data_IF_828490427612
#
_entry.id   IF_828490427612
#
_cell.length_a   1.000
_cell.length_b   1.000
_cell.length_c   1.000
_cell.angle_alpha   90.00
_cell.angle_beta   90.00
_cell.angle_gamma   90.00
#
_symmetry.space_group_name_H-M   'P 1'
#
loop_
_entity.id
_entity.type
_entity.pdbx_description
1 polymer ?
#
# COMPACT_ATOMS: atom_id res chain seq x y z
N UNK A 1 -10.90 0.36 -24.78
CA UNK A 1 -11.25 -0.49 -23.51
C UNK A 1 -12.46 -0.91 -23.08
N UNK A 2 -13.86 -0.53 -23.38
CA UNK A 2 -15.19 -0.86 -22.78
C UNK A 2 -15.23 -2.38 -23.62
N UNK A 3 -14.42 -2.97 -25.40
CA UNK A 3 -14.88 -3.99 -25.73
C UNK A 3 -13.82 -5.43 -24.50
N UNK A 4 -13.23 -5.09 -24.50
CA UNK A 4 -12.17 -5.63 -23.24
C UNK A 4 -12.74 -6.34 -21.50
N UNK A 5 -13.36 -5.08 -21.39
CA UNK A 5 -14.17 -5.23 -20.15
C UNK A 5 -15.25 -6.25 -20.68
N UNK A 6 -16.54 -6.08 -21.28
CA UNK A 6 -17.49 -6.65 -21.71
C UNK A 6 -17.73 -8.43 -21.92
N UNK A 7 -16.00 -8.64 -22.50
CA UNK A 7 -16.16 -9.96 -22.31
C UNK A 7 -15.41 -11.00 -21.07
N UNK A 8 -14.89 -9.94 -20.45
CA UNK A 8 -14.67 -10.43 -18.90
C UNK A 8 -16.08 -10.99 -18.30
N UNK A 9 -16.29 -9.97 -18.53
CA UNK A 9 -18.46 -10.01 -17.82
C UNK A 9 -18.61 -11.16 -18.39
N UNK A 10 -18.98 -11.31 -19.43
CA UNK A 10 -19.98 -12.65 -20.19
C UNK A 10 -18.94 -13.93 -19.31
N UNK A 11 -17.32 -14.29 -19.74
CA UNK A 11 -16.62 -15.08 -19.71
C UNK A 11 -16.97 -15.26 -17.93
N UNK A 12 -16.95 -14.50 -16.97
CA UNK A 12 -17.42 -15.02 -16.06
C UNK A 12 -18.87 -15.69 -15.53
N UNK A 13 -19.84 -15.46 -16.16
CA UNK A 13 -21.24 -15.64 -16.35
C UNK A 13 -21.39 -17.01 -16.62
N UNK A 14 -20.17 -17.05 -17.79
CA UNK A 14 -20.19 -18.42 -18.39
C UNK A 14 -19.94 -19.93 -17.63
N UNK A 15 -18.77 -18.98 -16.84
CA UNK A 15 -17.82 -20.08 -15.51
C UNK A 15 -18.73 -20.15 -14.66
N UNK A 16 -19.68 -19.74 -14.18
CA UNK A 16 -20.51 -19.60 -12.94
C UNK A 16 -21.45 -20.32 -13.18
N UNK A 17 -22.21 -20.46 -14.31
CA UNK A 17 -23.35 -21.14 -14.87
C UNK A 17 -22.98 -22.27 -15.43
N UNK A 18 -21.76 -22.40 -16.00
CA UNK A 18 -21.20 -23.86 -16.18
C UNK A 18 -20.69 -25.03 -14.65
N UNK A 19 -20.22 -24.28 -13.90
CA UNK A 19 -20.31 -24.94 -12.28
C UNK A 19 -21.19 -24.97 -11.71
N UNK A 20 -22.37 -24.68 -12.31
CA UNK A 20 -23.97 -24.76 -11.07
C UNK A 20 -23.85 -26.01 -11.86
N UNK A 21 -23.91 -26.10 -13.41
CA UNK A 21 -24.57 -27.08 -14.03
C UNK A 21 -23.65 -28.73 -13.43
N UNK A 22 -22.56 -28.68 -13.66
CA UNK A 22 -21.41 -29.38 -13.46
C UNK A 22 -22.08 -30.15 -12.12
N UNK A 23 -22.52 -28.87 -10.83
CA UNK A 23 -22.34 -29.67 -9.92
C UNK A 23 -23.68 -30.43 -9.64
N UNK A 24 -25.03 -29.69 -10.67
CA UNK A 24 -26.22 -30.26 -10.22
C UNK A 24 -26.21 -31.68 -10.94
N UNK A 25 -25.65 -32.01 -12.11
CA UNK A 25 -25.21 -33.22 -12.60
C UNK A 25 -24.15 -34.14 -11.67
N UNK A 26 -23.21 -34.08 -11.02
CA UNK A 26 -22.80 -34.67 -9.64
C UNK A 26 -23.18 -35.33 -9.01
N UNK A 27 -24.09 -34.83 -8.63
CA UNK A 27 -24.52 -35.07 -7.22
C UNK A 27 -25.81 -36.03 -7.83
N UNK A 28 -26.24 -36.83 -9.26
CA UNK A 28 -26.91 -37.58 -9.65
C UNK A 28 -26.40 -38.98 -10.03
N UNK A 29 -24.95 -38.62 -9.84
CA UNK A 29 -24.19 -40.08 -10.43
C UNK A 29 -23.33 -40.88 -8.95
N UNK A 30 -22.51 -40.12 -7.96
CA UNK A 30 -22.00 -40.66 -7.09
C UNK A 30 -21.68 -39.82 -5.62
N UNK A 31 -21.74 -41.13 -4.87
CA UNK A 31 -21.26 -40.73 -3.51
C UNK A 31 -20.13 -40.20 -3.20
N UNK A 32 -19.88 -38.97 -2.40
CA UNK A 32 -18.98 -38.52 -2.18
C UNK A 32 -17.49 -38.98 -1.63
N UNK A 33 -16.70 -37.89 -2.08
CA UNK A 33 -15.52 -37.75 -1.70
C UNK A 33 -14.94 -35.72 -1.66
N UNK A 34 -14.39 -35.84 -0.73
CA UNK A 34 -13.80 -34.30 0.75
C UNK A 34 -12.83 -33.83 -0.64
N UNK A 35 -13.65 -33.00 -1.51
CA UNK A 35 -12.84 -31.74 -2.12
C UNK A 35 -13.85 -30.65 -1.75
N UNK A 36 -13.22 -29.53 -1.96
CA UNK A 36 -13.41 -27.94 -1.46
C UNK A 36 -15.23 -27.60 -1.18
N UNK A 37 -15.81 -27.08 -0.38
CA UNK A 37 -17.16 -26.87 -0.45
C UNK A 37 -18.06 -26.69 -1.16
N UNK A 38 -18.12 -27.27 -2.80
CA UNK A 38 -18.74 -26.43 -3.78
C UNK A 38 -19.69 -24.74 -4.21
N UNK A 39 -20.45 -25.17 -2.78
CA UNK A 39 -21.45 -23.73 -2.63
C UNK A 39 -20.23 -22.88 -2.16
N UNK A 40 -19.39 -22.59 -1.01
CA UNK A 40 -18.18 -21.75 -0.85
C UNK A 40 -17.82 -20.86 -2.21
N UNK A 41 -17.57 -22.17 -2.94
CA UNK A 41 -16.42 -21.53 -4.13
C UNK A 41 -17.88 -21.14 -5.44
N UNK A 42 -19.05 -20.76 -5.51
CA UNK A 42 -20.48 -20.23 -6.14
C UNK A 42 -20.50 -18.98 -5.53
N UNK A 43 -20.35 -19.15 -4.27
CA UNK A 43 -20.02 -17.90 -3.12
C UNK A 43 -19.35 -16.40 -3.36
N UNK A 44 -17.97 -17.41 -3.68
CA UNK A 44 -16.98 -16.35 -3.38
C UNK A 44 -16.76 -15.86 -5.30
N UNK A 45 -17.21 -16.98 -6.65
CA UNK A 45 -17.49 -16.26 -7.44
C UNK A 45 -18.61 -15.35 -7.40
N UNK A 46 -19.86 -15.28 -6.95
CA UNK A 46 -20.33 -14.25 -6.70
C UNK A 46 -20.27 -13.20 -6.25
N UNK A 47 -19.05 -13.27 -5.33
CA UNK A 47 -18.64 -11.73 -4.40
C UNK A 47 -17.77 -11.28 -5.73
N UNK A 48 -16.92 -12.02 -6.24
CA UNK A 48 -16.03 -11.41 -7.23
C UNK A 48 -16.68 -10.50 -8.38
N UNK A 49 -17.94 -11.47 -9.30
CA UNK A 49 -18.42 -10.51 -9.99
C UNK A 49 -19.57 -8.92 -9.19
N UNK A 50 -19.94 -9.34 -8.25
CA UNK A 50 -20.23 -7.90 -7.97
C UNK A 50 -19.36 -7.03 -7.59
N UNK A 51 -17.91 -7.17 -7.26
CA UNK A 51 -16.98 -6.38 -7.01
C UNK A 51 -16.33 -5.68 -8.38
N UNK A 52 -16.31 -6.65 -9.52
CA UNK A 52 -15.95 -6.37 -10.58
C UNK A 52 -16.93 -5.77 -11.35
N UNK A 53 -18.23 -5.41 -11.09
CA UNK A 53 -19.66 -4.52 -11.83
C UNK A 53 -19.11 -3.22 -10.98
N UNK A 54 -18.76 -3.38 -9.56
CA UNK A 54 -18.93 -1.78 -8.94
C UNK A 54 -17.69 -1.07 -9.66
N UNK A 55 -16.44 -1.67 -9.76
CA UNK A 55 -15.01 -1.11 -10.38
C UNK A 55 -15.80 -0.96 -11.79
N UNK A 56 -16.17 -1.86 -12.51
CA UNK A 56 -16.77 -0.97 -14.04
C UNK A 56 -17.90 0.44 -13.97
N UNK A 57 -18.72 0.30 -13.30
CA UNK A 57 -19.28 2.02 -12.45
C UNK A 57 -18.69 3.22 -11.78
N UNK A 58 -17.50 2.73 -11.27
CA UNK A 58 -16.58 3.60 -10.57
C UNK A 58 -15.73 4.09 -11.63
N UNK A 59 -15.40 3.69 -12.36
CA UNK A 59 -14.23 3.37 -13.79
C UNK A 59 -15.17 4.57 -14.51
N UNK A 60 -16.70 4.14 -14.89
CA UNK A 60 -17.77 5.24 -16.05
C UNK A 60 -17.58 6.48 -15.54
N UNK A 61 -17.89 6.53 -14.43
CA UNK A 61 -18.27 8.15 -13.34
C UNK A 61 -16.74 9.14 -13.49
N UNK A 62 -15.81 8.33 -13.21
CA UNK A 62 -14.41 8.93 -13.14
C UNK A 62 -14.11 9.11 -15.04
N UNK A 63 -14.40 8.42 -15.86
CA UNK A 63 -14.51 8.77 -17.14
C UNK A 63 -15.32 9.99 -17.70
N UNK A 64 -16.52 10.23 -17.04
CA UNK A 64 -17.72 10.73 -17.61
C UNK A 64 -16.98 12.60 -16.61
N UNK A 65 -16.52 12.42 -15.58
CA UNK A 65 -15.99 13.54 -14.93
C UNK A 65 -15.06 14.23 -15.36
N UNK A 66 -13.94 13.11 -15.91
CA UNK A 66 -12.90 13.62 -16.69
C UNK A 66 -13.31 14.42 -17.98
N UNK A 67 -14.57 13.43 -18.37
CA UNK A 67 -14.86 14.48 -20.04
C UNK A 67 -15.48 15.57 -19.57
N UNK A 68 -16.40 15.92 -18.90
CA UNK A 68 -17.35 17.37 -18.41
C UNK A 68 -15.69 18.16 -17.99
N UNK A 69 -14.45 18.08 -16.80
CA UNK A 69 -13.59 18.65 -17.08
C UNK A 69 -12.96 18.99 -18.25
N UNK A 70 -12.58 18.45 -19.35
CA UNK A 70 -12.00 18.64 -20.48
C UNK A 70 -13.27 19.79 -21.37
N UNK A 71 -14.25 19.32 -21.54
CA UNK A 71 -15.33 20.30 -21.98
C UNK A 71 -15.66 21.75 -21.92
N UNK A 72 -15.37 22.07 -20.14
CA UNK A 72 -15.04 22.93 -19.45
C UNK A 72 -13.85 23.66 -19.72
N UNK A 73 -13.00 23.21 -19.85
CA UNK A 73 -11.55 24.01 -20.15
C UNK A 73 -11.52 24.29 -21.61
N UNK A 74 -12.25 23.19 -22.67
CA UNK A 74 -12.49 23.91 -23.77
C UNK A 74 -13.73 24.60 -23.91
N UNK A 75 -14.80 25.15 -23.82
CA UNK A 75 -15.53 26.30 -23.79
C UNK A 75 -14.71 27.78 -22.56
N UNK A 76 -13.78 27.55 -21.61
CA UNK A 76 -13.45 28.66 -21.43
C UNK A 76 -12.14 29.31 -22.04
N UNK A 77 -11.63 28.28 -23.13
CA UNK A 77 -10.44 28.63 -23.81
C UNK A 77 -11.05 29.23 -25.32
N UNK A 78 -11.77 28.91 -25.67
CA UNK A 78 -13.15 29.68 -26.38
C UNK A 78 -13.78 31.11 -26.28
N UNK A 79 -13.87 31.09 -25.26
CA UNK A 79 -14.42 32.27 -24.76
C UNK A 79 -12.98 33.00 -24.53
N UNK A 80 -12.03 33.03 -24.05
CA UNK A 80 -10.86 33.95 -23.84
C UNK A 80 -10.36 34.06 -25.46
N UNK A 81 -10.67 33.10 -26.33
CA UNK A 81 -10.07 33.67 -27.74
C UNK A 81 -11.07 34.71 -28.04
N UNK A 82 -12.38 34.61 -28.03
CA UNK A 82 -13.74 35.53 -28.43
C UNK A 82 -13.21 36.87 -28.40
N UNK A 83 -13.01 37.10 -27.17
CA UNK A 83 -12.44 37.79 -25.95
C UNK A 83 -11.07 38.41 -26.57
N UNK A 84 -10.22 37.84 -26.64
CA UNK A 84 -9.09 38.67 -27.46
C UNK A 84 -9.15 38.75 -28.91
N UNK A 85 -10.41 38.10 -29.49
CA UNK A 85 -10.38 38.62 -31.25
C UNK A 85 -11.39 39.67 -31.04
N UNK A 86 -11.96 40.34 -29.77
CA UNK A 86 -13.34 41.49 -29.96
C UNK A 86 -12.33 42.29 -29.77
N UNK A 87 -11.21 42.40 -28.85
CA UNK A 87 -10.08 43.64 -28.44
C UNK A 87 -9.21 43.82 -29.58
N UNK A 88 -8.59 42.72 -30.33
CA UNK A 88 -8.12 42.76 -31.59
C UNK A 88 -8.81 43.83 -32.58
N UNK A 89 -9.88 43.45 -32.77
CA UNK A 89 -11.18 44.41 -33.81
C UNK A 89 -11.27 45.71 -33.34
N UNK A 90 -11.01 45.96 -31.96
CA UNK A 90 -11.27 47.41 -31.21
C UNK A 90 -10.09 48.25 -31.39
N UNK A 91 -8.75 47.81 -31.55
CA UNK A 91 -7.49 48.33 -31.16
C UNK A 91 -7.32 47.78 -33.11
N UNK A 92 -7.14 49.04 -34.16
CA UNK A 92 -6.33 49.23 -35.29
C UNK A 92 -4.56 48.62 -35.16
N UNK A 93 -4.84 47.39 -34.70
CA UNK A 93 -3.77 46.63 -34.88
C UNK A 93 -3.41 45.48 -35.81
N UNK A 94 -2.74 45.77 -37.15
CA UNK A 94 -2.92 44.79 -37.78
C UNK A 94 -1.19 43.59 -36.88
N UNK A 95 -1.63 42.52 -36.54
CA UNK A 95 -0.66 41.46 -36.06
C UNK A 95 -0.91 40.29 -37.43
N UNK A 96 0.61 39.53 -37.34
CA UNK A 96 0.95 38.56 -38.15
C UNK A 96 -0.19 37.43 -38.90
N UNK A 97 -0.70 36.75 -39.20
CA UNK A 97 -1.40 34.91 -39.03
C UNK A 97 -0.68 34.09 -38.42
N UNK A 98 -1.20 33.79 -37.57
CA UNK A 98 -1.03 32.03 -36.49
C UNK A 98 0.26 31.82 -37.60
N UNK A 99 1.31 31.41 -36.59
CA UNK A 99 2.31 30.49 -37.47
C UNK A 99 1.82 29.02 -37.45
N UNK A 100 2.30 27.79 -38.36
CA UNK A 100 2.09 26.87 -38.81
C UNK A 100 2.22 25.74 -37.31
N UNK A 101 2.73 26.48 -36.37
CA UNK A 101 2.86 25.81 -35.05
C UNK A 101 2.06 26.33 -34.17
N UNK A 102 1.84 26.84 -34.27
CA UNK A 102 0.32 27.29 -33.03
C UNK A 102 -1.23 27.01 -33.70
N UNK A 103 -1.20 26.84 -35.12
CA UNK A 103 -2.57 26.46 -35.61
C UNK A 103 -2.25 24.48 -35.35
N UNK A 104 -1.15 23.58 -35.38
CA UNK A 104 -0.69 22.88 -35.25
C UNK A 104 -1.28 22.35 -33.25
N UNK A 105 -0.55 23.12 -32.89
CA UNK A 105 -0.65 23.24 -31.37
C UNK A 105 -2.51 23.01 -30.90
N UNK A 106 -3.43 23.56 -31.86
CA UNK A 106 -4.85 23.83 -31.89
C UNK A 106 -5.79 22.62 -32.36
N UNK A 107 -5.13 21.99 -33.00
CA UNK A 107 -4.91 20.85 -33.81
C UNK A 107 -5.20 19.29 -32.70
N UNK A 108 -4.16 19.73 -32.16
CA UNK A 108 -3.37 19.26 -31.17
C UNK A 108 -4.54 18.96 -30.10
N UNK A 109 -4.93 19.96 -29.43
CA UNK A 109 -6.04 20.14 -28.20
C UNK A 109 -7.55 19.68 -29.05
N UNK A 110 -7.65 19.01 -29.67
CA UNK A 110 -8.74 18.68 -30.09
C UNK A 110 -8.41 17.02 -30.40
N UNK A 111 -7.22 16.55 -30.46
CA UNK A 111 -7.25 15.24 -30.73
C UNK A 111 -7.18 14.67 -28.78
N UNK A 112 -7.49 13.51 -28.63
CA UNK A 112 -7.56 13.32 -27.10
C UNK A 112 -6.26 12.29 -26.38
N UNK A 113 -5.72 13.55 -25.30
CA UNK A 113 -4.15 12.77 -24.89
C UNK A 113 -4.51 12.05 -23.66
N UNK A 114 -3.54 10.72 -24.37
CA UNK A 114 -3.04 10.23 -22.87
C UNK A 114 -1.79 10.97 -22.44
N UNK A 115 -1.66 10.68 -21.64
CA UNK A 115 -0.78 11.68 -20.32
C UNK A 115 0.50 11.12 -20.59
N UNK A 116 1.48 11.92 -19.36
CA UNK A 116 1.83 12.31 -18.65
C UNK A 116 3.65 13.53 -19.50
N UNK A 117 3.45 14.76 -19.15
CA UNK A 117 4.69 14.96 -18.16
C UNK A 117 4.83 16.21 -17.70
N UNK A 118 5.13 16.67 -16.72
CA UNK A 118 4.69 18.05 -16.31
C UNK A 118 6.39 19.09 -15.64
N UNK A 119 6.99 19.34 -16.11
CA UNK A 119 8.22 20.39 -15.17
C UNK A 119 7.56 21.53 -15.02
N UNK A 120 8.09 22.03 -13.60
CA UNK A 120 7.36 23.83 -13.69
C UNK A 120 8.38 24.59 -13.21
N UNK A 121 8.78 25.61 -13.57
CA UNK A 121 9.80 26.62 -13.38
C UNK A 121 8.96 28.08 -13.20
N UNK A 122 8.96 28.76 -11.78
CA UNK A 122 9.89 30.63 -11.88
C UNK A 122 8.73 31.50 -12.40
N UNK A 123 8.37 32.05 -11.37
CA UNK A 123 9.09 33.46 -11.13
C UNK A 123 8.17 34.63 -10.47
N UNK A 124 8.37 34.93 -8.95
CA UNK A 124 7.65 36.39 -9.01
C UNK A 124 9.13 36.85 -7.89
N UNK A 125 9.17 38.36 -8.32
CA UNK A 125 10.20 39.15 -7.91
C UNK A 125 9.66 40.21 -7.42
N UNK A 126 9.70 40.80 -5.96
CA UNK A 126 9.34 42.77 -6.34
C UNK A 126 10.49 43.54 -5.69
N UNK A 127 10.91 44.56 -6.75
CA UNK A 127 10.37 46.23 -5.97
C UNK A 127 11.74 46.99 -5.73
N UNK A 128 13.01 47.25 -6.32
CA UNK A 128 13.46 48.27 -5.79
C UNK A 128 12.88 49.86 -5.28
N UNK A 129 13.37 50.76 -4.19
CA UNK A 129 13.43 52.06 -3.78
C UNK A 129 14.60 52.47 -3.92
N UNK A 130 14.58 53.62 -3.97
CA UNK A 130 15.09 55.15 -4.38
C UNK A 130 15.72 55.54 -3.46
N UNK A 131 17.46 55.86 -3.94
CA UNK A 131 18.32 56.38 -2.75
C UNK A 131 18.70 57.71 -2.99
N UNK A 132 18.55 58.08 -1.69
CA UNK A 132 18.80 59.86 -1.17
C UNK A 132 20.54 59.96 -1.10
N UNK A 133 20.15 61.74 -1.34
CA UNK A 133 21.83 61.91 -1.94
C UNK A 133 22.29 62.72 -0.45
N UNK A 134 23.94 61.98 -0.20
CA UNK A 134 24.61 61.90 0.75
C UNK A 134 25.63 63.12 -0.04
N UNK A 135 26.29 63.96 1.29
CA UNK A 135 27.31 65.31 0.49
C UNK A 135 28.52 64.53 0.50
N UNK A 136 29.24 64.83 -1.43
CA UNK A 136 29.88 64.13 -1.92
C UNK A 136 31.21 63.86 -1.17
N UNK A 137 31.75 64.49 0.19
CA UNK A 137 33.04 65.16 0.32
C UNK A 137 32.98 63.53 1.73
N UNK A 138 32.00 63.27 2.18
CA UNK A 138 31.90 62.35 3.10
C UNK A 138 31.96 60.65 2.99
N UNK A 139 30.86 60.99 1.84
CA UNK A 139 31.24 59.39 0.77
C UNK A 139 32.86 59.50 0.01
N UNK A 140 33.58 60.37 -0.63
CA UNK A 140 34.98 60.26 -0.69
C UNK A 140 35.88 60.08 0.28
N UNK A 141 35.78 60.42 1.65
CA UNK A 141 36.44 59.73 2.65
C UNK A 141 36.26 58.48 3.24
N UNK A 142 34.53 58.18 3.39
CA UNK A 142 34.14 56.66 3.21
C UNK A 142 34.80 55.81 2.85
N UNK A 143 34.71 55.76 0.92
CA UNK A 143 35.20 55.18 -0.22
C UNK A 143 36.82 55.10 0.15
N UNK A 144 37.36 56.02 0.23
CA UNK A 144 38.71 55.71 0.91
C UNK A 144 38.97 54.95 1.70
N UNK A 145 38.74 55.25 2.80
CA UNK A 145 39.00 54.41 4.15
C UNK A 145 38.11 52.78 3.66
N UNK A 146 36.89 52.55 2.97
CA UNK A 146 36.70 51.33 2.26
C UNK A 146 37.71 50.73 1.73
N UNK A 147 38.11 51.16 0.80
CA UNK A 147 39.31 50.82 -0.13
C UNK A 147 40.09 50.45 0.42
N UNK A 148 41.42 51.23 0.93
CA UNK A 148 42.69 50.82 2.36
C UNK A 148 41.96 49.74 3.16
N UNK A 149 40.58 49.16 3.73
CA UNK A 149 40.61 48.27 4.68
C UNK A 149 40.51 47.39 3.67
N UNK A 150 40.12 47.51 2.53
CA UNK A 150 39.97 46.18 1.53
C UNK A 150 40.96 45.81 0.52
N UNK A 151 42.21 46.55 0.52
CA UNK A 151 43.53 46.58 0.22
C UNK A 151 44.14 45.89 1.53
N UNK A 152 44.28 46.02 2.55
CA UNK A 152 44.82 45.52 3.86
C UNK A 152 44.46 43.92 3.75
N UNK A 153 42.70 43.55 3.58
CA UNK A 153 42.25 42.24 3.94
C UNK A 153 42.75 41.40 2.95
N UNK A 154 43.09 42.02 1.43
CA UNK A 154 43.54 41.33 0.55
C UNK A 154 42.03 40.53 -0.23
N UNK A 155 42.54 39.90 -1.49
CA UNK A 155 40.99 39.25 -2.09
C UNK A 155 40.54 37.71 -1.22
N UNK A 156 41.51 37.52 -0.95
CA UNK A 156 41.13 35.38 0.15
C UNK A 156 40.82 36.12 1.11
N UNK A 157 40.96 37.23 2.06
CA UNK A 157 40.06 37.22 2.92
C UNK A 157 38.40 36.63 3.84
N UNK A 158 37.53 37.34 2.41
CA UNK A 158 36.52 36.06 2.78
C UNK A 158 35.91 34.84 2.16
N UNK A 159 37.36 33.84 1.79
CA UNK A 159 37.71 32.18 1.53
C UNK A 159 37.29 31.65 2.82
N UNK A 160 35.78 31.39 2.99
CA UNK A 160 35.97 30.37 3.92
C UNK A 160 36.41 29.36 3.52
N UNK A 161 37.18 27.95 4.35
CA UNK A 161 37.54 26.83 3.84
C UNK A 161 36.86 25.87 5.17
N UNK A 162 36.35 24.87 4.64
CA UNK A 162 35.84 23.97 5.43
C UNK A 162 36.94 23.31 6.40
N UNK A 163 37.32 23.75 7.41
CA UNK A 163 38.22 23.18 8.45
C UNK A 163 37.78 21.80 8.67
N UNK A 164 38.73 21.35 8.75
CA UNK A 164 38.80 19.79 9.44
C UNK A 164 39.46 19.58 11.09
N UNK A 165 38.86 19.05 11.79
CA UNK A 165 39.74 19.15 12.98
C UNK A 165 40.31 17.93 13.26
N UNK A 166 40.11 16.78 12.50
CA UNK A 166 40.56 15.68 12.60
C UNK A 166 41.69 15.07 11.70
N UNK A 167 42.08 14.80 11.67
CA UNK A 167 43.77 13.69 10.20
C UNK A 167 42.91 12.57 9.79
N UNK A 168 42.01 11.99 10.11
CA UNK A 168 41.44 11.08 9.72
C UNK A 168 39.82 10.95 8.64
N UNK A 169 39.84 11.12 7.28
CA UNK A 169 39.04 11.09 6.29
C UNK A 169 37.72 9.93 6.74
N UNK A 170 36.57 10.40 7.16
CA UNK A 170 35.43 9.52 7.51
C UNK A 170 34.59 9.72 6.41
N UNK A 171 34.45 8.57 5.63
CA UNK A 171 33.25 8.73 4.68
C UNK A 171 32.00 9.43 4.94
N UNK A 172 31.55 10.49 4.47
CA UNK A 172 30.16 11.00 4.87
C UNK A 172 28.74 10.18 4.60
N UNK A 173 28.45 10.44 5.66
CA UNK A 173 26.45 9.56 5.68
C UNK A 173 26.14 10.41 4.28
N UNK A 174 26.00 9.29 3.53
CA UNK A 174 24.85 9.52 2.04
C UNK A 174 23.65 8.95 2.31
N UNK A 175 22.66 9.92 1.41
CA UNK A 175 21.61 9.01 1.53
C UNK A 175 21.49 7.77 1.43
N UNK A 176 20.48 6.76 1.94
CA UNK A 176 20.83 5.72 1.57
C UNK A 176 19.18 5.08 1.36
N UNK A 177 18.53 4.86 -0.32
CA UNK A 177 17.09 4.59 -0.28
C UNK A 177 16.81 3.43 -0.17
N UNK A 178 15.05 3.47 0.18
CA UNK A 178 15.10 2.29 0.41
C UNK A 178 14.38 1.21 -0.88
N UNK A 179 14.89 -0.17 -0.92
CA UNK A 179 15.18 -0.82 -1.69
C UNK A 179 13.66 -0.52 -2.43
N UNK A 180 13.05 -0.25 -3.65
CA UNK A 180 11.95 -0.45 -4.79
C UNK A 180 12.18 -0.99 -5.83
N UNK A 181 11.83 -2.57 -5.34
CA UNK A 181 11.56 -3.56 -6.79
C UNK A 181 10.63 -3.31 -7.83
N UNK A 182 10.66 -3.00 -9.07
CA UNK A 182 9.85 -2.86 -10.00
C UNK A 182 9.02 -4.05 -10.34
N UNK A 183 9.66 -5.65 -9.77
CA UNK A 183 8.29 -6.18 -10.03
C UNK A 183 8.51 -7.19 -8.68
N UNK A 184 7.41 -7.79 -7.97
CA UNK A 184 7.37 -8.93 -6.96
C UNK A 184 8.40 -10.33 -7.41
N UNK A 185 9.18 -10.50 -6.67
CA UNK A 185 9.79 -11.54 -6.21
C UNK A 185 9.56 -13.41 -6.30
N UNK A 186 7.70 -13.23 -5.81
CA UNK A 186 6.70 -14.16 -6.00
C UNK A 186 5.78 -13.62 -6.22
N UNK A 187 5.05 -14.32 -7.20
CA UNK A 187 3.58 -13.85 -7.60
C UNK A 187 2.66 -13.76 -6.33
N UNK A 188 2.81 -14.91 -5.23
CA UNK A 188 2.11 -14.79 -4.05
C UNK A 188 2.62 -14.89 -3.00
N UNK A 189 1.86 -14.49 -1.38
CA UNK A 189 2.69 -14.50 -0.84
C UNK A 189 2.62 -16.19 0.00
N UNK A 190 3.58 -16.61 0.63
CA UNK A 190 3.14 -17.98 1.13
C UNK A 190 2.20 -18.10 2.00
N UNK A 191 1.26 -18.93 2.29
CA UNK A 191 0.24 -19.23 3.31
C UNK A 191 0.62 -19.93 4.64
N UNK A 192 0.32 -19.49 5.55
CA UNK A 192 0.61 -20.40 7.10
C UNK A 192 0.59 -21.64 7.11
N UNK A 193 0.96 -22.55 6.96
CA UNK A 193 1.05 -23.72 7.20
C UNK A 193 0.48 -24.64 8.52
N UNK A 194 1.03 -23.60 9.98
CA UNK A 194 0.39 -23.91 10.83
C UNK A 194 -0.23 -23.27 11.79
N UNK A 195 -1.08 -23.96 11.39
CA UNK A 195 -2.79 -22.98 11.77
C UNK A 195 -2.93 -23.45 13.34
N UNK A 196 -3.92 -23.35 13.78
CA UNK A 196 -4.70 -23.84 15.44
C UNK A 196 -4.75 -25.64 15.13
N UNK A 197 -5.20 -25.78 14.38
CA UNK A 197 -5.33 -27.16 14.35
C UNK A 197 -4.22 -28.11 13.81
N UNK A 198 -2.62 -27.88 13.24
CA UNK A 198 -1.73 -28.53 12.47
C UNK A 198 -0.93 -27.88 14.27
N UNK A 199 -1.57 -27.18 15.11
CA UNK A 199 -0.77 -27.11 16.67
C UNK A 199 -1.18 -28.25 17.20
N UNK A 200 -1.88 -28.17 17.74
CA UNK A 200 -2.53 -29.32 18.84
C UNK A 200 -3.55 -30.41 17.90
N UNK A 201 -2.52 -31.25 18.00
CA UNK A 201 -2.57 -32.54 17.08
C UNK A 201 -3.63 -33.40 17.66
N UNK A 202 -3.71 -34.08 18.76
CA UNK A 202 -4.74 -34.72 19.92
C UNK A 202 -4.44 -34.14 21.25
N UNK A 203 -5.54 -34.71 22.28
CA UNK A 203 -5.22 -34.82 23.65
C UNK A 203 -4.35 -36.07 23.89
N UNK A 204 -3.24 -36.25 25.20
CA UNK A 204 -3.10 -37.54 25.08
C UNK A 204 -3.79 -37.91 26.32
N UNK A 205 -4.16 -39.25 26.00
CA UNK A 205 -5.05 -39.98 27.02
C UNK A 205 -4.66 -40.98 28.03
N UNK A 206 -3.19 -40.63 28.70
CA UNK A 206 -2.91 -41.81 29.29
C UNK A 206 -3.09 -41.84 30.85
N UNK A 207 -2.81 -42.51 31.65
CA UNK A 207 -3.31 -42.84 33.09
C UNK A 207 -2.42 -41.25 33.54
N UNK A 208 -1.31 -41.18 33.45
CA UNK A 208 -0.68 -40.11 34.30
C UNK A 208 -0.99 -38.80 33.70
N UNK A 209 -1.77 -38.73 32.67
CA UNK A 209 -2.33 -37.15 31.68
C UNK A 209 -3.43 -37.30 32.32
N UNK A 210 -4.62 -38.45 32.58
CA UNK A 210 -5.81 -38.16 33.32
C UNK A 210 -5.69 -38.17 34.70
N UNK A 211 -4.96 -38.18 35.26
CA UNK A 211 -4.53 -37.79 36.91
C UNK A 211 -4.49 -36.46 36.80
N UNK A 212 -3.40 -35.77 35.93
CA UNK A 212 -3.14 -34.45 35.77
C UNK A 212 -4.24 -33.69 35.35
N UNK A 213 -5.57 -34.10 34.76
CA UNK A 213 -6.63 -33.12 34.29
C UNK A 213 -7.77 -33.22 35.73
N UNK A 214 -7.84 -34.44 36.65
CA UNK A 214 -7.91 -34.39 37.66
C UNK A 214 -7.21 -33.43 38.94
N UNK A 215 -6.24 -33.39 39.50
CA UNK A 215 -5.70 -33.22 40.19
C UNK A 215 -4.99 -31.47 39.88
N UNK A 216 -5.14 -31.49 38.97
CA UNK A 216 -3.92 -29.99 38.60
C UNK A 216 -4.73 -29.04 37.57
N UNK A 217 -6.15 -29.59 37.34
CA UNK A 217 -6.42 -28.40 36.24
C UNK A 217 -5.68 -28.45 35.13
N UNK A 218 -5.10 -29.43 34.51
CA UNK A 218 -4.11 -29.70 33.56
C UNK A 218 -4.55 -30.22 32.25
N UNK A 219 -4.82 -29.67 31.17
CA UNK A 219 -5.29 -30.62 29.98
C UNK A 219 -3.42 -30.86 29.08
N UNK A 220 -3.43 -32.05 28.90
CA UNK A 220 -2.23 -32.61 28.14
C UNK A 220 -2.67 -32.96 26.60
N UNK A 221 -1.79 -32.17 25.61
CA UNK A 221 -2.13 -32.26 24.41
C UNK A 221 -0.37 -32.89 23.99
N UNK A 222 -0.87 -33.32 22.62
CA UNK A 222 0.87 -33.85 21.85
C UNK A 222 0.40 -32.86 20.77
N UNK A 223 1.68 -31.98 20.43
CA UNK A 223 2.13 -30.45 19.68
C UNK A 223 2.45 -30.89 18.52
N UNK A 224 2.54 -30.39 17.33
CA UNK A 224 3.82 -29.88 16.93
C UNK A 224 5.06 -29.43 17.10
N UNK A 225 6.00 -29.90 16.90
CA UNK A 225 7.82 -29.74 17.31
C UNK A 225 7.73 -27.97 17.06
N UNK A 226 7.51 -27.59 16.29
CA UNK A 226 7.86 -26.31 16.10
C UNK A 226 7.23 -25.54 16.85
N UNK A 227 5.74 -25.76 17.40
CA UNK A 227 4.90 -24.98 18.26
C UNK A 227 5.62 -24.19 18.99
N UNK A 228 5.25 -22.93 19.30
CA UNK A 228 5.99 -22.15 20.74
C UNK A 228 4.68 -22.55 21.95
N UNK A 229 5.38 -21.96 23.67
CA UNK A 229 4.33 -21.81 24.25
C UNK A 229 2.97 -20.74 23.86
N UNK A 230 3.78 -19.58 23.47
CA UNK A 230 2.37 -18.73 23.04
C UNK A 230 1.26 -19.46 22.20
N UNK A 231 2.15 -20.27 20.98
CA UNK A 231 1.47 -20.48 19.81
C UNK A 231 -0.25 -21.31 20.17
N UNK A 232 0.81 -22.46 21.45
CA UNK A 232 -0.31 -23.06 21.97
C UNK A 232 -1.21 -22.83 22.77
N UNK A 233 -0.93 -21.76 23.91
CA UNK A 233 -1.69 -21.12 24.32
C UNK A 233 -2.99 -20.53 23.38
N UNK A 234 -2.57 -19.59 22.61
CA UNK A 234 -3.57 -19.15 21.54
C UNK A 234 -4.68 -20.24 20.79
N UNK A 235 -4.13 -21.28 19.93
CA UNK A 235 -4.84 -22.29 19.50
C UNK A 235 -5.87 -22.82 20.59
N UNK A 236 -4.96 -23.25 21.58
CA UNK A 236 -6.36 -24.00 22.64
C UNK A 236 -7.35 -22.88 23.47
N UNK A 237 -6.87 -21.73 23.50
CA UNK A 237 -7.80 -20.82 23.51
C UNK A 237 -9.14 -20.47 22.31
N UNK A 238 -8.41 -20.74 21.02
CA UNK A 238 -9.26 -20.26 20.09
C UNK A 238 -10.22 -21.65 19.78
N UNK A 239 -9.59 -22.56 19.76
CA UNK A 239 -10.36 -24.09 19.21
C UNK A 239 -11.61 -24.52 20.67
N UNK A 240 -10.96 -24.00 21.89
CA UNK A 240 -12.03 -25.08 22.82
C UNK A 240 -12.62 -23.76 22.94
N UNK A 241 -12.23 -22.59 23.27
CA UNK A 241 -12.64 -21.31 23.75
C UNK A 241 -12.70 -21.49 25.59
N UNK A 242 -11.38 -22.01 25.77
CA UNK A 242 -10.82 -21.55 27.29
C UNK A 242 -9.50 -20.83 27.30
N UNK A 243 -9.76 -20.06 28.79
CA UNK A 243 -8.38 -19.30 29.12
C UNK A 243 -7.30 -20.25 29.95
N UNK A 244 -5.99 -20.08 29.56
CA UNK A 244 -5.09 -20.80 29.93
C UNK A 244 -4.15 -20.04 30.78
N UNK A 245 -4.13 -20.39 31.78
CA UNK A 245 -3.29 -20.11 33.11
C UNK A 245 -1.34 -19.83 32.08
N UNK A 246 -0.92 -20.81 32.31
CA UNK A 246 0.41 -21.15 31.37
C UNK A 246 0.67 -22.29 30.66
N UNK A 247 1.63 -22.71 30.44
CA UNK A 247 1.67 -23.90 29.27
C UNK A 247 3.16 -24.11 29.48
N UNK A 248 3.32 -25.53 29.79
CA UNK A 248 4.81 -26.28 29.82
C UNK A 248 4.86 -27.45 28.69
N UNK A 249 5.97 -27.62 27.93
CA UNK A 249 6.29 -28.28 27.03
C UNK A 249 7.57 -28.98 27.42
N UNK A 250 7.81 -30.33 27.25
CA UNK A 250 8.84 -31.24 26.63
C UNK A 250 8.74 -31.78 25.29
N UNK A 251 9.63 -32.46 24.81
CA UNK A 251 9.79 -33.27 23.76
C UNK A 251 9.82 -34.61 24.00
N UNK A 252 9.26 -35.37 23.64
CA UNK A 252 9.04 -36.56 24.14
C UNK A 252 10.17 -37.29 23.48
N UNK A 253 11.02 -38.46 23.67
CA UNK A 253 11.63 -39.50 22.66
C UNK A 253 11.28 -40.31 21.37
N UNK A 254 10.02 -40.09 21.85
CA UNK A 254 9.16 -40.16 19.88
C UNK A 254 9.61 -38.98 19.08
N UNK A 255 9.91 -38.00 19.64
CA UNK A 255 10.20 -37.24 18.54
C UNK A 255 8.77 -36.02 18.33
N UNK A 256 7.61 -35.93 19.44
CA UNK A 256 6.83 -35.71 19.53
C UNK A 256 6.22 -34.75 20.45
N UNK A 257 6.65 -33.48 20.67
CA UNK A 257 6.03 -32.50 21.69
C UNK A 257 4.48 -32.64 22.39
N UNK A 258 5.27 -32.48 23.64
CA UNK A 258 4.25 -32.90 24.80
C UNK A 258 3.98 -31.14 25.26
N UNK A 259 2.45 -31.08 25.39
CA UNK A 259 2.21 -29.44 26.23
C UNK A 259 1.08 -30.03 27.46
N UNK A 260 1.78 -29.75 28.43
CA UNK A 260 1.06 -29.55 29.83
C UNK A 260 0.57 -27.95 30.00
N UNK A 261 -1.03 -28.04 29.88
CA UNK A 261 -1.75 -26.65 29.58
C UNK A 261 -2.58 -26.57 30.59
N UNK A 262 -2.39 -25.81 31.90
CA UNK A 262 -2.88 -25.33 32.97
C UNK A 262 -4.26 -24.30 32.24
N UNK A 263 -5.21 -24.63 32.74
CA UNK A 263 -6.30 -23.99 32.77
C UNK A 263 -6.21 -22.37 33.91
N UNK A 264 -7.53 -21.22 33.59
CA UNK A 264 -7.61 -20.80 34.19
C UNK A 264 -8.46 -21.09 35.54
N UNK A 265 -8.76 -20.58 36.73
CA UNK A 265 -9.27 -21.26 38.00
C UNK A 265 -10.38 -21.17 37.54
N UNK A 266 -11.11 -20.30 36.25
CA UNK A 266 -12.82 -20.55 36.15
C UNK A 266 -13.43 -21.17 35.41
N UNK A 267 -12.28 -22.35 34.09
CA UNK A 267 -12.74 -22.99 33.87
C UNK A 267 -11.94 -24.60 34.42
N UNK A 268 -13.00 -25.36 34.85
CA UNK A 268 -12.60 -26.76 34.72
C UNK A 268 -12.07 -27.91 33.72
N UNK A 269 -10.94 -28.26 33.69
CA UNK A 269 -10.37 -29.44 32.67
C UNK A 269 -11.12 -30.29 32.48
N UNK A 270 -11.83 -30.99 33.75
CA UNK A 270 -12.69 -32.35 33.15
C UNK A 270 -14.05 -31.79 32.73
N UNK A 271 -14.76 -30.61 32.91
CA UNK A 271 -15.91 -30.75 32.12
C UNK A 271 -15.50 -30.19 30.47
N UNK A 272 -14.32 -29.93 30.35
CA UNK A 272 -13.67 -29.78 29.10
C UNK A 272 -13.30 -30.88 28.19
N UNK A 273 -12.66 -31.74 29.09
CA UNK A 273 -12.21 -32.99 28.20
C UNK A 273 -13.68 -33.95 28.32
N UNK A 274 -14.75 -33.88 28.58
CA UNK A 274 -15.51 -34.29 28.39
C UNK A 274 -16.62 -33.70 27.43
N UNK A 275 -16.25 -32.68 26.72
CA UNK A 275 -16.96 -31.63 26.15
C UNK A 275 -15.61 -32.28 24.31
N UNK A 276 -14.56 -32.58 24.74
CA UNK A 276 -13.57 -33.04 23.83
C UNK A 276 -14.00 -34.47 23.22
N UNK A 277 -14.19 -35.10 24.24
CA UNK A 277 -14.46 -36.57 24.39
C UNK A 277 -13.66 -37.46 24.68
N UNK A 278 -12.77 -37.11 25.99
CA UNK A 278 -11.46 -37.76 26.31
C UNK A 278 -11.80 -38.56 27.26
N UNK A 279 -13.17 -38.50 27.73
CA UNK A 279 -13.39 -38.93 29.14
C UNK A 279 -14.83 -39.96 28.73
#
# INVERSE_FOLDING_TARGET
MSSQFQKSEADLDYIERRLKLDFINSTAENGSSAEENPAVMLENLKAVKAKYSLLCSEVKEITNAQKESMDSIRTSLSGIMEVIKQCQQTSDLEVSSLTELEQEAAALLGAAVSSPETEVLSTEAPQAQQPQTVPAKTEAKSKALKAKKAVLKGVHSHKKKKIRTSPTFRRPKTLRLRRQPKYPRKSAPRRNKLDHYAIIKFPLTTESAMKKIEDNNTLVFIVDVKANKHQIKHAVKKLYDIDVAKVNTLIRPDGEKKAYVRLAPDYDALDVANKIGII
#
